data_IF_130262008896
#
_entry.id   IF_130262008896
#
_cell.length_a   1.000
_cell.length_b   1.000
_cell.length_c   1.000
_cell.angle_alpha   90.00
_cell.angle_beta   90.00
_cell.angle_gamma   90.00
#
_symmetry.space_group_name_H-M   'P 1'
#
loop_
_entity.id
_entity.type
_entity.pdbx_description
1 polymer ?
#
# COMPACT_ATOMS: atom_id res chain seq x y z
N UNK A 1 -24.61 15.12 17.91
CA UNK A 1 -23.90 14.30 16.54
C UNK A 1 -22.23 13.92 17.22
N UNK A 2 -21.79 12.83 17.66
CA UNK A 2 -20.81 12.08 18.13
C UNK A 2 -19.98 11.78 16.76
N UNK A 3 -19.19 12.75 16.09
CA UNK A 3 -18.14 12.71 14.96
C UNK A 3 -17.22 10.92 15.29
N UNK A 4 -18.18 9.72 14.64
CA UNK A 4 -17.28 8.47 14.12
C UNK A 4 -15.36 8.93 13.68
N UNK A 5 -14.31 9.77 14.28
CA UNK A 5 -13.69 9.93 13.52
C UNK A 5 -12.60 8.94 13.96
N UNK A 6 -12.74 8.27 12.81
CA UNK A 6 -11.73 6.86 11.89
C UNK A 6 -10.25 7.36 12.49
N UNK A 7 -9.72 6.43 13.42
CA UNK A 7 -8.72 7.17 13.91
C UNK A 7 -7.55 6.74 12.80
N UNK A 8 -6.66 7.71 12.96
CA UNK A 8 -5.73 7.65 12.10
C UNK A 8 -4.28 7.03 12.36
N UNK A 9 -4.44 5.63 11.36
CA UNK A 9 -2.97 5.08 11.67
C UNK A 9 -1.63 4.55 10.72
N UNK A 10 -1.31 6.24 10.41
CA UNK A 10 -0.10 6.42 9.55
C UNK A 10 0.89 6.63 10.82
N UNK A 11 1.03 7.33 12.04
CA UNK A 11 2.41 6.68 12.42
C UNK A 11 2.41 5.12 12.45
N UNK A 12 1.60 4.57 12.99
CA UNK A 12 1.68 3.04 13.29
C UNK A 12 2.18 2.12 12.04
N UNK A 13 1.70 2.98 10.78
CA UNK A 13 2.20 2.00 9.61
C UNK A 13 3.28 2.70 9.31
N UNK A 14 3.85 4.09 9.56
CA UNK A 14 5.44 4.50 9.48
C UNK A 14 6.23 3.55 10.48
N UNK A 15 5.91 3.20 11.53
CA UNK A 15 6.51 3.01 12.57
C UNK A 15 6.76 1.10 12.15
N UNK A 16 5.82 0.63 12.03
CA UNK A 16 5.68 -0.88 11.33
C UNK A 16 7.04 -0.89 10.05
N UNK A 17 6.92 -0.04 9.19
CA UNK A 17 7.87 -0.21 8.10
C UNK A 17 9.66 -0.07 8.63
N UNK A 18 9.44 1.03 9.60
CA UNK A 18 10.74 1.16 10.02
C UNK A 18 11.67 0.31 10.67
N UNK A 19 10.27 -0.08 11.92
CA UNK A 19 10.74 -1.47 12.74
C UNK A 19 11.19 -2.83 11.99
N UNK A 20 10.76 -2.84 10.48
CA UNK A 20 10.44 -3.83 10.00
C UNK A 20 12.36 -4.04 8.92
N UNK A 21 12.52 -2.44 8.82
CA UNK A 21 13.72 -2.04 8.34
C UNK A 21 14.74 -2.83 9.27
N UNK A 22 14.89 -2.36 10.41
CA UNK A 22 15.70 -2.08 10.94
C UNK A 22 16.01 -3.92 11.78
N UNK A 23 15.22 -4.61 12.69
CA UNK A 23 14.87 -5.76 13.04
C UNK A 23 14.69 -6.86 12.08
N UNK A 24 14.77 -6.79 11.08
CA UNK A 24 14.27 -8.13 9.86
C UNK A 24 15.61 -8.04 8.83
N UNK A 25 15.60 -9.19 7.90
CA UNK A 25 16.63 -9.38 7.23
C UNK A 25 15.63 -10.43 6.26
N UNK A 26 15.21 -11.24 6.47
CA UNK A 26 14.29 -11.58 6.17
C UNK A 26 13.14 -11.51 4.54
N UNK A 27 13.51 -9.99 4.21
CA UNK A 27 12.42 -9.35 3.63
C UNK A 27 13.16 -8.89 2.46
N UNK A 28 12.35 -9.20 1.12
CA UNK A 28 13.81 -8.62 0.15
C UNK A 28 12.59 -6.76 -0.49
N UNK A 29 11.58 -6.62 -0.24
CA UNK A 29 11.03 -5.45 -0.84
C UNK A 29 10.08 -5.10 -0.19
N UNK A 30 9.69 -3.57 0.49
CA UNK A 30 8.32 -3.50 0.79
C UNK A 30 7.39 -3.00 -0.43
N UNK A 31 5.90 -3.03 -0.18
CA UNK A 31 5.18 -2.20 -0.53
C UNK A 31 3.97 -2.14 -0.30
N UNK A 32 3.63 -0.81 -0.41
CA UNK A 32 2.24 -0.12 0.01
C UNK A 32 1.36 -0.18 -0.75
N UNK A 33 0.14 0.11 0.01
CA UNK A 33 -1.04 -0.52 -0.63
C UNK A 33 -2.08 0.96 0.38
N UNK A 34 -1.30 2.31 -0.84
CA UNK A 34 -2.46 3.69 -0.40
C UNK A 34 -2.27 4.04 -1.46
N UNK A 35 -3.24 5.28 -1.23
CA UNK A 35 -3.11 6.72 -2.71
C UNK A 35 -2.78 7.82 -1.58
N UNK A 36 -2.23 7.80 -0.59
CA UNK A 36 -2.19 8.97 0.68
C UNK A 36 -0.42 9.66 0.15
N UNK A 37 -0.67 10.90 0.58
CA UNK A 37 0.83 11.32 -0.23
C UNK A 37 2.15 11.44 1.19
N UNK A 38 1.09 11.66 2.54
CA UNK A 38 1.88 11.88 3.74
C UNK A 38 3.31 10.69 3.58
N UNK A 39 2.95 9.72 3.48
CA UNK A 39 3.73 8.54 2.74
C UNK A 39 4.85 8.57 2.03
N UNK A 40 5.49 9.77 1.41
CA UNK A 40 5.79 10.03 0.58
C UNK A 40 7.16 9.64 0.79
N UNK A 41 7.99 10.69 1.79
CA UNK A 41 9.00 10.55 2.50
C UNK A 41 9.34 8.85 2.75
N UNK A 42 8.67 8.07 3.50
CA UNK A 42 9.11 6.90 3.84
C UNK A 42 9.06 6.16 2.26
N UNK A 43 8.39 6.33 1.66
CA UNK A 43 8.63 5.55 0.31
C UNK A 43 10.33 5.71 -0.45
N UNK A 44 10.59 7.06 -0.81
CA UNK A 44 11.62 7.69 -0.91
C UNK A 44 13.03 7.29 -0.65
N UNK A 45 12.64 7.33 1.34
CA UNK A 45 13.91 6.52 1.88
C UNK A 45 13.69 4.93 1.13
N UNK A 46 12.78 4.21 1.20
CA UNK A 46 12.61 3.04 0.44
C UNK A 46 13.41 2.85 -0.51
N UNK A 47 12.96 3.55 -1.51
CA UNK A 47 13.59 3.47 -2.65
C UNK A 47 15.20 3.96 -2.75
N UNK A 48 15.83 4.17 -1.92
CA UNK A 48 16.88 4.88 -1.40
C UNK A 48 18.08 3.81 -1.07
N UNK A 49 17.33 3.10 -0.25
CA UNK A 49 17.54 1.67 0.94
C UNK A 49 17.68 0.55 -0.37
N UNK A 50 17.04 0.53 -1.77
CA UNK A 50 16.79 -0.39 -2.65
C UNK A 50 15.96 -1.39 -2.36
N UNK A 51 14.76 -0.80 -0.66
CA UNK A 51 13.93 -1.89 -0.01
C UNK A 51 12.69 -1.64 -0.27
N UNK A 52 12.68 -0.88 -1.66
CA UNK A 52 10.95 -0.71 -2.16
C UNK A 52 10.82 -1.58 -3.55
N UNK A 53 9.39 -2.14 -3.38
CA UNK A 53 9.07 -2.35 -4.33
C UNK A 53 8.42 -1.47 -5.32
N UNK A 54 7.22 -1.16 -4.59
CA UNK A 54 5.68 -0.44 -5.08
C UNK A 54 4.88 0.40 -4.68
N UNK A 55 4.28 1.60 -5.05
CA UNK A 55 3.33 2.07 -4.62
C UNK A 55 1.71 1.12 -5.02
N UNK A 56 0.62 0.83 -4.65
CA UNK A 56 -0.09 0.08 -4.75
C UNK A 56 -1.53 0.93 -4.79
N UNK A 57 -2.08 1.69 -5.84
CA UNK A 57 -2.80 2.36 -5.64
C UNK A 57 -4.23 1.69 -5.84
N UNK A 58 -5.45 1.19 -4.45
CA UNK A 58 -6.45 0.62 -4.98
C UNK A 58 -7.13 1.65 -5.81
N UNK A 59 -7.58 2.46 -6.15
CA UNK A 59 -8.20 3.20 -6.94
C UNK A 59 -7.23 4.58 -7.76
N UNK A 60 -7.64 4.81 -9.06
CA UNK A 60 -7.33 6.02 -10.03
C UNK A 60 -7.26 7.01 -8.91
N UNK A 61 -8.50 7.03 -8.24
CA UNK A 61 -9.51 8.65 -7.37
C UNK A 61 -8.54 9.54 -7.09
N UNK A 62 -7.83 8.57 -5.89
CA UNK A 62 -7.25 9.38 -4.29
C UNK A 62 -6.06 9.31 -4.28
N UNK A 63 -5.11 9.09 -5.21
CA UNK A 63 -3.76 9.13 -5.58
C UNK A 63 -3.16 10.55 -5.27
N UNK A 64 -2.20 11.11 -4.31
CA UNK A 64 -1.65 12.16 -4.40
C UNK A 64 -0.94 12.61 -5.39
N UNK A 65 -0.65 13.43 -5.92
CA UNK A 65 0.40 13.65 -6.91
C UNK A 65 2.06 13.46 -7.09
N UNK A 66 2.27 13.53 -5.35
CA UNK A 66 3.58 13.69 -5.35
C UNK A 66 3.94 12.04 -5.98
N UNK A 67 3.17 10.98 -6.23
CA UNK A 67 3.95 9.77 -7.08
C UNK A 67 3.82 9.61 -7.99
N UNK A 68 3.44 11.05 -8.87
CA UNK A 68 3.99 11.51 -10.15
C UNK A 68 5.76 11.58 -10.28
N UNK A 69 6.17 12.22 -9.40
CA UNK A 69 7.19 11.95 -9.67
C UNK A 69 8.47 10.61 -9.50
N UNK A 70 7.77 9.47 -9.29
CA UNK A 70 8.49 8.42 -8.52
C UNK A 70 8.31 7.52 -10.05
N UNK A 71 7.57 7.88 -11.10
CA UNK A 71 7.57 6.87 -12.25
C UNK A 71 6.70 5.90 -12.10
N UNK A 72 6.49 5.27 -13.16
CA UNK A 72 5.46 3.94 -13.26
C UNK A 72 6.80 2.44 -12.85
N UNK A 73 7.85 2.65 -12.86
CA UNK A 73 9.20 2.27 -12.18
C UNK A 73 8.45 1.74 -10.64
N UNK A 74 7.99 2.55 -9.92
CA UNK A 74 7.74 2.36 -8.37
C UNK A 74 6.47 2.60 -8.09
N UNK A 75 5.14 2.55 -8.98
CA UNK A 75 3.96 2.66 -9.33
C UNK A 75 3.08 1.57 -9.92
N UNK A 76 1.64 1.46 -9.26
CA UNK A 76 1.16 0.48 -10.20
C UNK A 76 -0.43 0.64 -9.45
N UNK A 77 -1.18 0.31 -10.15
CA UNK A 77 -3.28 0.40 -9.58
C UNK A 77 -3.62 -0.58 -9.31
N UNK A 78 -4.16 -1.29 -8.76
CA UNK A 78 -4.52 -2.72 -8.46
C UNK A 78 -5.89 -2.81 -9.21
N UNK A 79 -6.24 -1.57 -9.77
CA UNK A 79 -7.25 -2.56 -10.83
C UNK A 79 -7.18 -3.24 -11.78
N UNK A 80 -5.64 -3.03 -12.36
CA UNK A 80 -5.24 -3.49 -13.29
C UNK A 80 -4.65 -4.57 -13.43
N UNK A 81 -5.03 -5.91 -12.39
CA UNK A 81 -4.87 -7.46 -11.52
C UNK A 81 -5.89 -7.67 -11.31
N UNK A 82 -7.37 -7.21 -11.06
CA UNK A 82 -8.31 -7.03 -9.96
C UNK A 82 -8.36 -8.59 -10.50
N UNK A 83 -8.84 -8.91 -11.89
CA UNK A 83 -9.15 -10.46 -11.83
C UNK A 83 -7.92 -11.46 -11.23
N UNK A 84 -7.09 -10.92 -11.00
CA UNK A 84 -5.89 -11.92 -10.79
C UNK A 84 -6.44 -12.27 -9.08
N UNK A 85 -6.49 -11.37 -8.33
CA UNK A 85 -6.50 -10.48 -6.96
C UNK A 85 -8.11 -10.74 -6.09
N UNK A 86 -9.14 -10.52 -7.30
CA UNK A 86 -10.41 -10.42 -6.47
C UNK A 86 -11.02 -11.66 -5.69
N UNK A 87 -11.57 -11.27 -4.61
CA UNK A 87 -12.07 -12.27 -3.49
C UNK A 87 -13.12 -12.87 -4.47
N UNK A 88 -13.23 -13.76 -4.71
CA UNK A 88 -14.43 -14.43 -5.62
C UNK A 88 -14.75 -15.79 -4.15
N UNK A 89 -15.75 -15.21 -3.47
CA UNK A 89 -17.01 -15.92 -2.91
C UNK A 89 -17.48 -17.53 -3.56
N UNK A 90 -16.46 -18.25 -3.07
CA UNK A 90 -17.00 -19.39 -3.73
C UNK A 90 -18.86 -19.18 -2.98
N UNK A 91 -19.79 -19.66 -3.78
CA UNK A 91 -21.10 -20.25 -3.66
C UNK A 91 -21.10 -21.43 -2.77
N UNK A 92 -21.88 -21.03 -1.89
CA UNK A 92 -22.42 -22.31 -0.58
C UNK A 92 -23.21 -23.17 -2.39
N UNK A 93 -22.72 -24.36 -2.16
CA UNK A 93 -23.92 -25.44 -2.64
C UNK A 93 -25.24 -25.26 -1.65
N UNK A 94 -25.82 -25.53 -2.20
CA UNK A 94 -27.32 -25.25 -1.46
C UNK A 94 -27.54 -26.98 -1.56
N UNK A 95 -27.21 -27.41 -0.47
CA UNK A 95 -27.33 -28.49 0.12
C UNK A 95 -28.78 -29.28 -0.45
N UNK A 96 -28.68 -30.28 -1.19
CA UNK A 96 -30.08 -30.64 -1.75
C UNK A 96 -30.63 -31.57 -0.70
#
# INVERSE_FOLDING_TARGET
MISYKKGNVDADLVFSVMKTLVERDDFEKIFIVSGDGDYYKMVRYLIDKERFGKMLFPNKRFRSSLYKRLGDKHTMYLYSVKDKIEYLKLKKEKGG
#
